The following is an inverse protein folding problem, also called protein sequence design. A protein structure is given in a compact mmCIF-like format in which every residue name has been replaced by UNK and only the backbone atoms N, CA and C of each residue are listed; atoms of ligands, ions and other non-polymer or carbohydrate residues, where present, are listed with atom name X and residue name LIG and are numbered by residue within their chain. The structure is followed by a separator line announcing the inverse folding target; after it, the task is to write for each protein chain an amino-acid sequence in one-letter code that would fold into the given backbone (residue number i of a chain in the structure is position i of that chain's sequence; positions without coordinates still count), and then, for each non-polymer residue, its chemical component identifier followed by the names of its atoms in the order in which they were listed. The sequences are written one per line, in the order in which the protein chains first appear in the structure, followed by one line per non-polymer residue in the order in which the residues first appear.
data_IF_338782993980
#
_entry.id   IF_338782993980
#
_cell.length_a   1.000
_cell.length_b   1.000
_cell.length_c   1.000
_cell.angle_alpha   90.00
_cell.angle_beta   90.00
_cell.angle_gamma   90.00
#
_symmetry.space_group_name_H-M   'P 1'
#
loop_
_entity.id
_entity.type
_entity.pdbx_description
1 polymer ?
#
# COMPACT_ATOMS: atom_id res chain seq x y z
N UNK A 1 71.66 -43.28 -4.39
CA UNK A 1 70.88 -43.90 -5.09
C UNK A 1 69.54 -43.26 -4.66
N UNK A 2 68.72 -42.41 -5.35
CA UNK A 2 67.20 -41.90 -5.20
C UNK A 2 66.30 -43.10 -4.36
N UNK A 3 65.02 -42.95 -3.65
CA UNK A 3 63.89 -41.77 -4.11
C UNK A 3 62.89 -41.46 -3.27
N UNK A 4 63.03 -40.39 -3.70
CA UNK A 4 61.68 -39.43 -2.30
C UNK A 4 60.09 -40.12 -3.45
N UNK A 5 59.34 -39.38 -2.15
CA UNK A 5 57.71 -40.03 -2.45
C UNK A 5 57.41 -39.13 -3.85
N UNK A 6 56.37 -39.56 -5.22
CA UNK A 6 55.27 -39.05 -5.55
C UNK A 6 53.83 -39.63 -4.86
N UNK A 7 53.02 -38.67 -4.36
CA UNK A 7 51.83 -38.45 -4.41
C UNK A 7 50.92 -37.73 -4.83
N UNK A 8 50.44 -38.06 -5.68
CA UNK A 8 49.12 -37.59 -6.63
C UNK A 8 48.74 -36.20 -6.50
N UNK A 9 49.28 -35.84 -7.37
CA UNK A 9 48.45 -34.59 -7.92
C UNK A 9 47.55 -33.92 -8.43
N UNK A 10 46.67 -35.22 -8.87
CA UNK A 10 46.03 -36.08 -10.39
C UNK A 10 44.64 -35.34 -9.79
N UNK A 11 44.11 -35.40 -8.50
CA UNK A 11 42.70 -34.88 -8.42
C UNK A 11 42.36 -33.91 -7.55
N UNK A 12 43.27 -33.11 -7.57
CA UNK A 12 43.10 -31.64 -7.18
C UNK A 12 42.79 -30.99 -8.57
N UNK A 13 43.48 -31.04 -9.58
CA UNK A 13 43.24 -30.31 -11.24
C UNK A 13 42.01 -30.58 -11.80
N UNK A 14 41.31 -31.77 -11.46
CA UNK A 14 39.92 -31.66 -12.05
C UNK A 14 38.68 -31.05 -11.39
N UNK A 15 39.04 -30.57 -9.90
CA UNK A 15 37.92 -29.65 -8.94
C UNK A 15 38.09 -28.38 -9.53
N UNK A 16 39.29 -27.87 -10.19
CA UNK A 16 39.95 -26.92 -10.28
C UNK A 16 39.46 -26.41 -11.93
N UNK A 17 39.60 -26.84 -12.56
CA UNK A 17 39.13 -26.90 -14.23
C UNK A 17 37.52 -27.28 -14.27
N UNK A 18 36.98 -27.62 -13.59
CA UNK A 18 35.21 -27.37 -13.51
C UNK A 18 34.97 -26.34 -13.12
N UNK A 19 35.17 -25.88 -12.40
CA UNK A 19 35.18 -24.40 -11.90
C UNK A 19 35.57 -23.32 -12.44
N UNK A 20 36.75 -23.37 -13.04
CA UNK A 20 37.37 -22.69 -13.89
C UNK A 20 36.58 -22.12 -15.51
N UNK A 21 35.62 -23.23 -15.88
CA UNK A 21 35.59 -22.94 -17.53
C UNK A 21 33.68 -22.91 -16.97
N UNK A 22 33.13 -22.31 -15.80
CA UNK A 22 31.60 -21.47 -15.43
C UNK A 22 32.35 -20.12 -15.24
N UNK A 23 33.55 -19.79 -14.76
CA UNK A 23 33.87 -18.57 -14.29
C UNK A 23 34.76 -17.05 -16.12
N UNK A 24 33.50 -17.11 -16.81
CA UNK A 24 34.13 -16.13 -17.61
C UNK A 24 33.14 -14.77 -16.52
N UNK A 25 33.79 -14.34 -16.14
CA UNK A 25 33.86 -13.12 -14.74
C UNK A 25 33.68 -12.01 -15.94
N UNK A 26 32.58 -12.01 -16.65
CA UNK A 26 32.25 -10.57 -17.10
C UNK A 26 32.63 -9.49 -15.59
N UNK A 27 33.14 -8.22 -15.42
CA UNK A 27 33.04 -7.63 -14.30
C UNK A 27 31.65 -6.75 -14.70
N UNK A 28 30.47 -7.20 -14.23
CA UNK A 28 29.13 -7.15 -13.47
C UNK A 28 29.83 -6.35 -12.58
N UNK A 29 29.52 -5.02 -12.58
CA UNK A 29 29.13 -4.54 -11.33
C UNK A 29 27.87 -4.73 -10.62
N UNK A 30 27.87 -5.44 -9.14
CA UNK A 30 26.51 -6.00 -8.82
C UNK A 30 25.61 -5.04 -9.24
N UNK A 31 24.62 -5.21 -9.88
CA UNK A 31 23.50 -4.47 -10.84
C UNK A 31 22.15 -4.31 -9.84
N UNK A 32 22.53 -3.19 -9.27
CA UNK A 32 21.47 -3.31 -8.29
C UNK A 32 19.80 -2.45 -8.89
N UNK A 33 19.48 -3.50 -9.32
CA UNK A 33 18.05 -3.08 -10.15
C UNK A 33 16.62 -3.49 -9.33
N UNK A 34 16.16 -3.11 -8.61
CA UNK A 34 14.67 -3.67 -7.88
C UNK A 34 13.78 -3.13 -8.96
N UNK A 35 12.76 -3.79 -8.24
CA UNK A 35 11.16 -3.48 -9.16
C UNK A 35 10.67 -3.16 -7.99
N UNK A 36 9.57 -1.73 -7.86
CA UNK A 36 8.33 -1.71 -7.15
C UNK A 36 7.10 -1.66 -7.82
N UNK A 37 6.33 -2.29 -7.02
CA UNK A 37 4.38 -2.10 -6.77
C UNK A 37 3.89 -1.83 -5.33
N UNK A 38 2.78 -0.84 -5.65
CA UNK A 38 2.61 -0.65 -4.59
C UNK A 38 0.76 -0.77 -4.92
N UNK A 39 0.41 -0.90 -3.93
CA UNK A 39 -1.59 -1.26 -3.87
C UNK A 39 -1.45 -0.82 -2.62
N UNK A 40 -3.14 -0.14 -2.56
CA UNK A 40 -3.68 -0.03 -1.52
C UNK A 40 -5.11 -0.34 -1.40
N UNK A 41 -5.85 -0.56 0.08
CA UNK A 41 -7.23 -1.59 -0.29
C UNK A 41 -8.36 -0.75 -0.48
N UNK A 42 -8.07 0.62 -0.25
CA UNK A 42 -8.91 1.91 -0.01
C UNK A 42 -8.23 3.47 -0.75
N UNK A 43 -8.75 3.83 -1.68
CA UNK A 43 -8.06 5.03 -2.00
C UNK A 43 -9.01 6.19 -1.66
N UNK A 44 -10.14 6.45 -0.72
CA UNK A 44 -11.31 7.09 -0.25
C UNK A 44 -10.37 7.93 0.52
N UNK A 45 -10.41 9.69 0.47
CA UNK A 45 -9.89 10.56 0.77
C UNK A 45 -10.55 10.94 1.88
N UNK A 46 -9.49 10.89 3.53
CA UNK A 46 -10.17 10.97 4.99
C UNK A 46 -10.35 9.62 5.59
N UNK A 47 -10.25 8.77 4.18
CA UNK A 47 -10.53 7.30 5.56
C UNK A 47 -8.90 6.46 5.42
N UNK A 48 -9.18 5.72 6.28
CA UNK A 48 -8.08 5.04 6.56
C UNK A 48 -7.45 3.59 5.09
N UNK A 49 -6.32 3.48 5.15
CA UNK A 49 -6.00 2.12 3.88
C UNK A 49 -4.87 1.84 4.34
N UNK A 50 -4.92 -0.32 4.45
CA UNK A 50 -3.76 -0.66 4.24
C UNK A 50 -3.33 -0.91 2.96
N UNK A 51 -2.04 -1.09 3.25
CA UNK A 51 -1.33 -0.81 2.03
C UNK A 51 -0.10 -2.22 1.72
N UNK A 52 0.00 -2.18 0.47
CA UNK A 52 1.23 -3.41 0.20
C UNK A 52 2.34 -3.36 -0.98
N UNK A 53 3.00 -3.74 -0.76
CA UNK A 53 4.47 -3.29 -1.25
C UNK A 53 5.40 -4.43 -1.74
N UNK A 54 4.94 -4.54 -3.12
CA UNK A 54 5.44 -6.02 -4.09
C UNK A 54 7.30 -5.25 -4.22
N UNK A 55 8.20 -5.90 -3.81
CA UNK A 55 9.29 -5.97 -4.17
C UNK A 55 10.28 -6.40 -4.73
N UNK A 56 10.70 -6.85 -5.99
CA UNK A 56 11.49 -7.94 -6.66
C UNK A 56 12.63 -7.80 -6.67
N UNK A 57 13.64 -8.10 -6.34
CA UNK A 57 15.45 -8.45 -6.84
C UNK A 57 15.74 -9.34 -7.78
N UNK A 58 15.94 -8.98 -8.61
CA UNK A 58 16.34 -10.15 -9.63
C UNK A 58 17.63 -10.83 -9.48
N UNK A 59 17.89 -12.20 -9.84
CA UNK A 59 19.10 -12.74 -9.82
C UNK A 59 20.16 -11.92 -10.11
N UNK A 60 21.51 -12.18 -9.61
CA UNK A 60 23.03 -11.07 -9.69
C UNK A 60 22.53 -10.11 -9.07
N UNK A 61 21.37 -9.06 -8.39
CA UNK A 61 21.38 -8.19 -8.09
C UNK A 61 22.00 -7.93 -6.65
N UNK A 62 22.13 -7.36 -6.02
CA UNK A 62 22.11 -7.12 -4.44
C UNK A 62 20.65 -6.80 -4.05
N UNK A 63 21.02 -7.43 -2.62
CA UNK A 63 19.73 -7.24 -2.18
C UNK A 63 19.21 -5.89 -1.26
N UNK A 64 18.14 -5.79 -0.73
CA UNK A 64 17.81 -4.50 0.15
C UNK A 64 18.37 -4.52 1.38
N UNK A 65 19.36 -3.15 2.03
CA UNK A 65 19.69 -3.06 3.19
C UNK A 65 18.50 -2.04 4.00
N UNK A 66 18.05 -1.38 3.33
CA UNK A 66 17.04 -0.27 4.24
C UNK A 66 15.99 -0.30 2.81
N UNK A 67 14.67 -0.17 3.45
CA UNK A 67 13.76 0.34 2.09
C UNK A 67 12.83 1.98 2.99
N UNK A 68 13.14 2.84 2.12
CA UNK A 68 12.03 4.21 2.94
C UNK A 68 11.14 4.66 2.10
N UNK A 69 9.84 4.73 2.50
CA UNK A 69 8.51 5.06 1.84
C UNK A 69 8.21 6.32 2.55
N UNK A 70 8.04 7.24 1.74
CA UNK A 70 7.26 8.35 1.50
C UNK A 70 5.98 8.94 1.24
N UNK A 71 4.81 9.42 1.99
CA UNK A 71 3.64 9.87 1.59
C UNK A 71 3.86 11.09 1.86
N UNK A 72 3.31 12.22 0.88
CA UNK A 72 3.39 13.44 0.52
C UNK A 72 2.08 14.11 1.66
N UNK A 73 1.28 13.61 1.34
CA UNK A 73 -0.25 14.31 2.12
C UNK A 73 -0.98 13.37 3.16
N UNK A 74 -0.59 12.07 3.15
CA UNK A 74 -1.14 11.52 4.30
C UNK A 74 -0.83 11.14 5.44
N UNK A 75 -1.01 10.76 6.41
CA UNK A 75 -0.51 10.78 7.62
C UNK A 75 -1.09 9.72 8.30
N UNK A 76 -0.21 9.30 9.28
CA UNK A 76 -0.65 7.92 10.31
C UNK A 76 -1.16 8.41 11.54
N UNK A 77 -1.98 7.56 11.65
CA UNK A 77 -2.69 8.24 12.57
C UNK A 77 -2.43 6.31 13.90
N UNK A 78 -1.89 6.43 15.04
CA UNK A 78 -1.27 6.05 15.50
C UNK A 78 -2.08 5.54 17.11
N UNK A 79 -3.31 6.09 16.98
CA UNK A 79 -4.48 6.25 18.12
C UNK A 79 -4.85 4.60 18.98
N UNK A 80 -4.74 4.23 19.70
CA UNK A 80 -5.74 2.51 19.73
C UNK A 80 -4.66 2.04 20.01
N UNK A 81 -3.43 1.80 19.35
CA UNK A 81 -1.96 0.82 19.13
C UNK A 81 -1.77 0.87 20.44
N UNK A 82 -1.06 0.06 20.78
CA UNK A 82 -0.47 -1.00 21.90
C UNK A 82 0.82 -1.92 21.46
N UNK A 83 1.78 -1.69 22.37
CA UNK A 83 3.11 -2.77 22.03
C UNK A 83 2.76 -4.33 22.20
N UNK A 84 3.20 -5.36 21.51
CA UNK A 84 2.74 -6.43 21.37
C UNK A 84 2.25 -6.49 20.28
N UNK A 85 1.00 -5.64 19.58
CA UNK A 85 -0.24 -6.04 18.33
C UNK A 85 1.15 -5.70 16.97
N UNK A 86 0.04 -6.92 16.45
CA UNK A 86 1.00 -6.94 15.14
C UNK A 86 0.02 -5.77 14.02
N UNK A 87 0.95 -5.12 13.19
CA UNK A 87 0.77 -4.13 12.58
C UNK A 87 0.89 -4.29 11.01
N UNK A 88 1.26 -5.01 10.24
CA UNK A 88 1.89 -5.74 9.11
C UNK A 88 2.69 -7.21 9.30
N UNK A 89 3.10 -7.18 7.68
CA UNK A 89 3.98 -8.45 7.66
C UNK A 89 4.45 -8.36 6.57
N UNK A 90 6.23 -9.39 6.74
CA UNK A 90 6.40 -9.19 5.22
C UNK A 90 6.81 -11.03 5.01
N UNK A 91 6.59 -11.06 3.49
CA UNK A 91 7.05 -12.34 3.09
C UNK A 91 8.11 -12.58 2.25
N UNK A 92 8.87 -13.32 2.08
CA UNK A 92 10.14 -13.35 1.29
C UNK A 92 9.50 -14.75 0.62
N UNK A 93 9.16 -14.58 -0.84
CA UNK A 93 9.31 -16.03 -1.65
C UNK A 93 10.70 -16.84 -1.91
N UNK A 94 10.80 -17.57 -1.36
CA UNK A 94 11.79 -18.27 -1.99
C UNK A 94 12.49 -19.14 -2.99
N UNK A 95 12.97 -18.89 -4.09
CA UNK A 95 12.73 -20.27 -5.20
C UNK A 95 13.77 -20.05 -5.69
N UNK A 96 14.41 -21.48 -5.75
CA UNK A 96 16.09 -21.79 -6.18
C UNK A 96 16.06 -23.21 -6.87
N UNK A 97 16.55 -23.15 -8.28
CA UNK A 97 16.02 -24.51 -8.95
C UNK A 97 17.72 -24.37 -9.51
N UNK A 98 18.68 -25.40 -8.75
CA UNK A 98 19.54 -26.07 -9.28
C UNK A 98 19.64 -27.23 -9.74
N UNK A 99 20.28 -27.99 -10.76
CA UNK A 99 20.16 -29.48 -11.60
C UNK A 99 20.43 -30.23 -9.93
N UNK A 100 20.71 -30.22 -8.66
CA UNK A 100 20.81 -31.05 -7.92
C UNK A 100 19.55 -30.95 -6.55
N UNK A 101 19.53 -29.91 -6.47
CA UNK A 101 18.57 -29.53 -5.73
C UNK A 101 17.29 -28.36 -6.07
N UNK A 102 16.45 -28.36 -5.77
CA UNK A 102 14.97 -27.60 -5.61
C UNK A 102 15.05 -27.02 -4.19
N UNK A 103 14.74 -25.68 -4.05
CA UNK A 103 14.77 -24.94 -2.94
C UNK A 103 13.17 -24.18 -2.99
N UNK A 104 11.79 -24.22 -2.49
CA UNK A 104 11.06 -23.81 -2.56
C UNK A 104 10.12 -23.27 -1.31
N UNK A 105 9.29 -22.17 -1.01
CA UNK A 105 8.75 -21.73 0.24
C UNK A 105 8.95 -20.44 0.30
N UNK A 106 8.65 -19.97 1.34
CA UNK A 106 8.92 -18.61 2.13
C UNK A 106 8.92 -18.77 3.78
N UNK A 107 9.59 -17.18 3.61
CA UNK A 107 10.09 -16.57 4.85
C UNK A 107 8.60 -15.58 5.27
N UNK A 108 8.01 -15.82 6.13
CA UNK A 108 7.37 -15.39 6.51
C UNK A 108 7.73 -14.34 8.27
N UNK A 109 7.42 -13.23 7.87
CA UNK A 109 7.53 -12.19 9.28
C UNK A 109 6.59 -11.18 9.80
N UNK A 110 5.98 -11.15 10.88
CA UNK A 110 5.35 -10.59 11.35
C UNK A 110 5.84 -9.54 11.89
N UNK A 111 5.12 -8.12 11.75
CA UNK A 111 5.56 -6.55 11.78
C UNK A 111 4.64 -6.58 12.89
N UNK A 112 5.53 -6.41 14.42
CA UNK A 112 5.09 -6.30 15.85
C UNK A 112 5.33 -5.10 16.64
N UNK A 113 4.44 -3.85 16.72
CA UNK A 113 4.65 -3.11 17.65
C UNK A 113 5.93 -3.26 18.92
N UNK A 114 6.60 -2.44 19.08
CA UNK A 114 7.89 -2.43 19.98
C UNK A 114 7.38 -1.41 21.09
N UNK A 115 7.24 -0.12 20.19
CA UNK A 115 7.19 1.40 21.30
C UNK A 115 5.92 2.05 20.18
N UNK A 116 5.21 2.62 20.96
CA UNK A 116 4.42 4.15 19.84
C UNK A 116 4.11 5.11 20.92
N UNK A 117 4.30 6.26 20.25
CA UNK A 117 3.98 7.44 21.04
C UNK A 117 2.99 8.14 19.86
N UNK A 118 2.97 9.79 20.23
CA UNK A 118 2.19 10.99 19.11
C UNK A 118 2.66 10.20 17.62
N UNK A 119 3.94 10.75 17.94
CA UNK A 119 4.47 10.77 15.94
C UNK A 119 5.29 9.56 15.37
N UNK A 120 5.62 8.94 16.50
CA UNK A 120 6.11 7.63 15.93
C UNK A 120 5.79 6.59 16.28
N UNK A 121 5.67 4.66 15.83
CA UNK A 121 5.41 3.98 15.69
C UNK A 121 6.53 2.88 15.66
N UNK A 122 7.56 2.46 16.23
CA UNK A 122 8.72 1.61 16.01
C UNK A 122 8.01 -0.04 16.37
N UNK A 123 8.35 -0.86 15.71
CA UNK A 123 7.95 -2.11 15.00
C UNK A 123 9.20 -3.08 14.99
N UNK A 124 9.24 -4.12 15.04
CA UNK A 124 10.13 -5.22 14.59
C UNK A 124 9.61 -6.81 13.51
N UNK A 125 9.74 -6.71 12.45
CA UNK A 125 9.63 -7.91 11.65
C UNK A 125 9.58 -9.28 12.17
N UNK A 126 9.77 -9.65 13.16
CA UNK A 126 9.95 -11.61 13.44
C UNK A 126 10.08 -12.75 12.76
N UNK A 127 10.48 -13.10 12.44
CA UNK A 127 10.17 -14.48 11.44
C UNK A 127 9.44 -15.40 12.34
N UNK A 128 8.31 -15.39 12.00
CA UNK A 128 7.21 -16.06 12.69
C UNK A 128 7.26 -17.85 11.96
N UNK A 129 7.27 -18.22 10.54
CA UNK A 129 7.41 -19.10 9.66
C UNK A 129 8.27 -19.19 9.07
N UNK A 130 8.62 -20.53 8.27
CA UNK A 130 9.06 -20.96 7.24
C UNK A 130 8.36 -22.05 6.75
N UNK A 131 8.16 -22.15 5.74
CA UNK A 131 7.47 -22.73 4.90
C UNK A 131 7.84 -23.83 3.43
N UNK A 132 7.87 -25.09 3.27
CA UNK A 132 8.64 -26.26 2.30
C UNK A 132 9.46 -26.64 2.65
N UNK A 133 10.80 -26.33 1.91
CA UNK A 133 12.23 -26.65 2.33
C UNK A 133 12.98 -25.74 2.32
N UNK A 134 12.77 -24.50 2.53
CA UNK A 134 13.66 -23.05 2.62
C UNK A 134 14.42 -23.47 3.60
N UNK A 135 13.73 -23.70 4.77
CA UNK A 135 15.23 -23.78 6.13
C UNK A 135 15.85 -24.86 6.11
N UNK A 136 16.00 -25.74 5.62
CA UNK A 136 16.73 -26.81 5.06
C UNK A 136 17.95 -26.64 3.40
N UNK A 137 16.76 -25.87 3.00
CA UNK A 137 17.99 -25.03 1.73
C UNK A 137 18.90 -24.18 2.28
N UNK A 138 18.10 -23.27 3.49
CA UNK A 138 19.42 -22.31 3.90
C UNK A 138 20.39 -22.93 4.82
N UNK A 139 20.16 -24.08 5.47
CA UNK A 139 21.17 -24.50 6.58
C UNK A 139 21.80 -25.14 5.48
N UNK A 140 21.96 -25.90 3.83
CA UNK A 140 22.61 -26.42 3.33
C UNK A 140 23.82 -24.88 2.77
N UNK A 141 23.40 -23.96 2.52
CA UNK A 141 23.78 -22.65 1.66
C UNK A 141 24.70 -21.96 3.09
N UNK A 142 24.61 -22.77 4.30
CA UNK A 142 25.23 -21.93 5.67
C UNK A 142 24.65 -20.75 6.43
N UNK A 143 23.50 -20.63 5.99
CA UNK A 143 22.32 -19.77 6.79
C UNK A 143 21.73 -20.44 8.34
N UNK A 144 21.75 -20.06 9.12
CA UNK A 144 21.11 -20.56 10.52
C UNK A 144 19.58 -19.92 10.11
N UNK A 145 18.69 -20.91 10.60
CA UNK A 145 17.46 -20.89 10.72
C UNK A 145 16.56 -19.94 10.97
N UNK A 146 16.02 -18.69 10.74
CA UNK A 146 16.30 -17.52 11.24
C UNK A 146 15.10 -17.19 12.19
N UNK A 147 14.02 -18.40 12.05
CA UNK A 147 12.83 -18.54 12.78
C UNK A 147 13.09 -18.16 14.16
N UNK A 148 12.14 -16.62 14.76
CA UNK A 148 12.53 -16.26 16.12
C UNK A 148 13.00 -15.32 15.68
N UNK A 149 14.12 -15.07 15.24
CA UNK A 149 15.08 -13.47 14.85
C UNK A 149 14.39 -12.60 14.35
N UNK A 150 14.44 -11.23 14.52
CA UNK A 150 14.27 -10.06 13.99
C UNK A 150 15.22 -9.98 12.26
N UNK A 151 14.00 -10.21 11.39
CA UNK A 151 14.33 -9.98 9.66
C UNK A 151 14.58 -8.06 9.65
N UNK A 152 13.74 -7.35 9.85
CA UNK A 152 13.61 -6.29 10.00
C UNK A 152 13.79 -5.08 11.22
N UNK A 153 14.13 -3.89 11.16
CA UNK A 153 13.63 -2.94 12.29
C UNK A 153 12.45 -2.03 11.22
N UNK A 154 11.05 -1.48 11.91
CA UNK A 154 10.83 -1.02 11.25
C UNK A 154 10.23 0.55 12.27
N UNK A 155 10.14 1.94 11.23
CA UNK A 155 9.89 2.69 11.75
C UNK A 155 8.80 3.50 11.10
N UNK A 156 7.76 3.65 11.62
CA UNK A 156 6.33 4.79 11.47
C UNK A 156 6.43 6.34 11.54
N UNK A 157 6.48 7.51 10.76
CA UNK A 157 6.88 8.55 11.35
C UNK A 157 5.66 9.02 10.99
N UNK A 158 5.36 10.16 11.53
CA UNK A 158 4.01 10.74 11.08
C UNK A 158 5.30 12.38 10.88
N UNK A 159 4.56 13.20 9.46
CA UNK A 159 5.72 14.61 9.56
C UNK A 159 4.68 15.68 10.03
N UNK A 160 5.40 16.84 10.28
CA UNK A 160 5.51 17.78 11.22
C UNK A 160 4.02 18.72 10.48
N UNK A 161 3.76 18.74 9.06
CA UNK A 161 3.24 19.49 8.28
C UNK A 161 2.02 19.11 7.37
N UNK A 162 2.38 18.19 6.44
CA UNK A 162 1.80 16.83 5.88
C UNK A 162 2.89 15.38 5.53
N UNK A 163 2.56 14.39 5.34
CA UNK A 163 3.12 13.25 4.63
C UNK A 163 3.60 12.41 6.26
N UNK A 164 3.76 11.46 5.62
CA UNK A 164 4.70 10.38 6.37
C UNK A 164 5.52 9.08 6.11
N UNK A 165 6.09 8.51 7.12
CA UNK A 165 7.29 8.39 6.39
C UNK A 165 7.49 6.63 6.75
N UNK A 166 7.49 5.75 6.23
CA UNK A 166 8.17 4.45 6.84
C UNK A 166 9.29 3.75 6.52
N UNK A 167 10.27 3.24 7.29
CA UNK A 167 11.57 3.25 7.12
C UNK A 167 11.96 2.11 7.75
N UNK A 168 12.14 0.81 6.88
CA UNK A 168 12.22 -0.58 7.22
C UNK A 168 13.83 -0.83 7.07
N UNK A 169 14.69 -1.19 7.58
CA UNK A 169 16.54 -1.83 7.47
C UNK A 169 16.31 -3.21 7.92
N UNK A 170 16.87 -3.90 7.50
CA UNK A 170 17.48 -5.23 7.28
C UNK A 170 17.95 -5.21 8.84
N UNK A 171 17.98 -5.76 9.64
CA UNK A 171 18.51 -6.82 11.02
C UNK A 171 19.31 -7.45 10.77
N UNK A 172 19.46 -7.88 9.93
CA UNK A 172 20.97 -9.28 9.29
C UNK A 172 21.00 -10.36 9.35
N UNK A 173 19.63 -10.91 9.73
CA UNK A 173 19.07 -11.82 9.84
C UNK A 173 18.78 -13.09 9.18
N UNK A 174 18.18 -12.34 7.93
CA UNK A 174 17.76 -13.16 6.51
C UNK A 174 18.88 -12.57 5.52
N UNK A 175 19.30 -13.71 4.74
CA UNK A 175 20.76 -13.74 3.67
C UNK A 175 19.71 -13.08 2.36
N UNK A 176 19.90 -11.88 3.07
CA UNK A 176 19.51 -10.45 1.73
C UNK A 176 21.05 -9.51 1.20
N UNK A 177 21.49 -9.54 2.35
CA UNK A 177 22.58 -8.95 1.95
C UNK A 177 23.48 -9.19 0.96
N UNK A 178 24.34 -8.56 0.00
CA UNK A 178 25.40 -9.08 -0.97
C UNK A 178 24.49 -9.07 -2.76
N UNK A 179 25.42 -9.63 -3.31
CA UNK A 179 24.63 -10.21 -4.36
C UNK A 179 24.21 -11.60 -4.51
N UNK A 180 22.50 -11.46 -4.67
CA UNK A 180 21.58 -12.82 -4.80
C UNK A 180 21.83 -13.21 -6.09
N UNK A 181 22.13 -14.75 -5.83
CA UNK A 181 22.36 -15.49 -6.69
C UNK A 181 20.74 -16.34 -7.66
N UNK A 182 19.44 -15.67 -6.78
CA UNK A 182 18.14 -16.42 -7.09
C UNK A 182 17.23 -14.43 -7.09
N UNK A 183 16.28 -14.99 -7.70
CA UNK A 183 14.83 -13.79 -7.46
C UNK A 183 14.45 -13.60 -6.44
N UNK A 184 14.77 -12.92 -5.90
CA UNK A 184 13.83 -12.28 -4.35
C UNK A 184 12.45 -11.66 -4.46
N UNK A 185 11.37 -12.10 -4.76
CA UNK A 185 9.84 -11.59 -4.32
C UNK A 185 10.13 -10.88 -2.73
N UNK A 186 9.72 -9.88 -2.56
CA UNK A 186 9.22 -9.54 -0.84
C UNK A 186 8.02 -8.80 -1.03
N UNK A 187 7.38 -9.44 -0.67
CA UNK A 187 6.06 -8.52 -0.32
C UNK A 187 5.83 -7.97 1.30
N UNK A 188 5.62 -6.63 0.96
CA UNK A 188 5.38 -6.22 2.27
C UNK A 188 4.06 -5.46 2.86
N UNK A 189 3.03 -5.62 3.77
CA UNK A 189 1.95 -5.45 4.00
C UNK A 189 1.99 -4.62 5.27
N UNK A 190 0.92 -3.47 5.87
CA UNK A 190 0.29 -2.97 6.88
C UNK A 190 -0.70 -3.24 7.03
N UNK A 191 -1.19 -3.01 8.31
CA UNK A 191 -2.68 -2.72 8.66
C UNK A 191 -3.30 -1.27 8.44
N UNK A 192 -4.34 -1.02 8.09
CA UNK A 192 -4.79 0.85 7.97
C UNK A 192 -4.46 1.21 9.06
N UNK A 193 -3.60 2.19 8.61
CA UNK A 193 -2.45 2.78 9.28
C UNK A 193 -2.80 4.25 8.88
N UNK A 194 -2.76 4.49 7.31
CA UNK A 194 -2.58 5.37 7.05
C UNK A 194 -3.45 6.00 6.49
N UNK A 195 -3.86 7.27 6.96
CA UNK A 195 -5.08 8.01 6.89
C UNK A 195 -5.11 8.96 5.76
N UNK A 196 -5.64 8.99 4.61
CA UNK A 196 -5.66 9.69 3.93
C UNK A 196 -5.97 11.31 3.84
N UNK A 197 -5.52 12.00 3.37
CA UNK A 197 -6.05 13.45 3.01
C UNK A 197 -7.47 13.46 2.84
N UNK A 198 -7.65 14.52 4.03
CA UNK A 198 -9.93 14.78 3.55
C UNK A 198 -9.66 15.35 2.59
N UNK A 199 -8.70 16.13 1.91
CA UNK A 199 -8.76 17.45 0.88
C UNK A 199 -8.38 16.63 -0.63
N UNK A 200 -8.69 15.57 -0.23
CA UNK A 200 -8.08 14.48 -1.88
C UNK A 200 -7.08 15.07 -2.77
N UNK A 201 -7.14 14.70 -3.75
CA UNK A 201 -5.84 14.90 -4.49
C UNK A 201 -5.25 13.91 -4.67
N UNK A 202 -3.76 13.77 -5.27
CA UNK A 202 -3.10 12.88 -5.53
C UNK A 202 -2.28 12.11 -4.57
N UNK A 203 -2.00 11.14 -3.50
CA UNK A 203 -1.43 10.55 -2.97
C UNK A 203 -0.01 9.87 -3.94
N UNK A 204 1.37 10.91 -3.87
CA UNK A 204 2.76 10.76 -4.04
C UNK A 204 3.13 9.56 -3.44
N UNK A 205 3.53 8.00 -3.46
CA UNK A 205 4.35 7.35 -2.77
C UNK A 205 5.84 7.27 -3.35
N UNK A 206 6.63 8.03 -2.75
CA UNK A 206 7.93 7.63 -3.00
C UNK A 206 8.69 6.91 -2.42
N UNK A 207 9.20 5.39 -2.50
CA UNK A 207 10.11 4.85 -2.39
C UNK A 207 11.49 4.70 -2.77
N UNK A 208 12.22 4.61 -1.73
CA UNK A 208 13.94 5.06 -1.90
C UNK A 208 14.65 3.38 -1.41
N UNK A 209 14.97 2.42 -2.08
CA UNK A 209 15.49 1.79 -1.69
C UNK A 209 17.28 1.61 -1.34
N UNK A 210 18.07 1.44 -0.88
CA UNK A 210 19.54 1.36 -0.65
C UNK A 210 19.82 -0.05 -0.14
N UNK A 211 20.47 -0.38 -1.26
CA UNK A 211 21.59 -1.86 -0.78
C UNK A 211 22.35 -2.13 -0.06
N UNK A 212 23.30 -3.31 0.46
CA UNK A 212 24.32 -3.28 1.11
C UNK A 212 25.58 -2.46 0.56
N UNK A 213 25.58 -2.28 -0.85
CA UNK A 213 26.86 -1.38 -1.02
C UNK A 213 26.50 -0.01 -0.82
N UNK A 214 25.42 0.56 -0.37
CA UNK A 214 25.31 1.95 -0.42
C UNK A 214 24.65 2.49 -1.73
N UNK A 215 24.44 1.74 -2.88
CA UNK A 215 23.73 2.02 -3.83
C UNK A 215 22.24 2.50 -4.15
N UNK A 216 22.13 3.89 -4.41
CA UNK A 216 20.03 3.55 -3.85
C UNK A 216 19.41 3.67 -5.38
N UNK A 217 18.52 3.42 -5.40
CA UNK A 217 16.86 3.96 -6.36
C UNK A 217 16.08 4.30 -6.09
N UNK A 218 15.50 4.99 -6.65
CA UNK A 218 14.15 5.77 -6.43
C UNK A 218 13.25 5.49 -7.38
N UNK A 219 11.76 5.05 -6.74
CA UNK A 219 10.29 4.97 -7.73
C UNK A 219 9.39 6.08 -7.10
N UNK A 220 8.57 6.43 -8.25
CA UNK A 220 7.24 7.27 -7.89
C UNK A 220 6.40 6.89 -7.99
N UNK A 221 5.15 6.56 -7.63
CA UNK A 221 4.02 6.02 -7.76
C UNK A 221 2.84 7.12 -7.21
N UNK A 222 1.96 6.82 -8.18
CA UNK A 222 0.80 8.47 -8.72
C UNK A 222 -0.60 7.70 -7.99
N UNK A 223 -1.53 7.77 -6.96
CA UNK A 223 -2.85 7.10 -6.42
C UNK A 223 -3.41 8.32 -6.73
N UNK A 224 -4.89 8.58 -7.35
CA UNK A 224 -6.02 9.52 -7.63
C UNK A 224 -6.60 8.95 -6.34
N UNK A 225 -6.68 10.09 -4.99
CA UNK A 225 -7.70 9.83 -4.01
C UNK A 225 -9.27 9.87 -4.73
N UNK A 226 -9.73 9.35 -4.59
CA UNK A 226 -11.31 9.47 -4.67
C UNK A 226 -11.91 10.51 -3.34
N UNK A 227 -12.23 11.57 -3.73
CA UNK A 227 -12.83 12.65 -2.74
C UNK A 227 -13.74 12.24 -1.69
N UNK A 228 -13.44 12.30 -0.44
CA UNK A 228 -14.36 12.24 0.78
C UNK A 228 -15.69 11.94 0.37
N UNK A 229 -16.43 13.39 -0.41
CA UNK A 229 -17.61 13.56 -0.12
C UNK A 229 -18.45 13.63 -1.74
N UNK A 230 -18.06 12.43 -2.47
CA UNK A 230 -18.47 11.99 -3.84
C UNK A 230 -18.20 13.29 -4.73
N UNK A 231 -18.74 13.52 -6.25
CA UNK A 231 -18.61 14.57 -6.97
C UNK A 231 -19.38 15.65 -6.72
N UNK A 232 -18.92 16.70 -6.86
CA UNK A 232 -19.16 18.09 -6.43
C UNK A 232 -20.61 18.43 -6.72
N UNK A 233 -21.92 18.54 -5.99
CA UNK A 233 -23.50 18.70 -6.79
C UNK A 233 -24.08 19.64 -6.39
N UNK A 234 -25.52 19.89 -6.79
CA UNK A 234 -26.29 21.04 -6.04
C UNK A 234 -27.38 20.28 -5.54
N UNK A 235 -27.18 20.55 -4.20
CA UNK A 235 -28.51 20.25 -3.54
C UNK A 235 -29.96 20.75 -3.73
N UNK A 236 -30.92 19.69 -3.81
CA UNK A 236 -31.93 19.69 -4.76
C UNK A 236 -32.41 19.47 -6.21
N UNK A 237 -31.08 19.36 -6.73
CA UNK A 237 -30.96 19.22 -8.42
C UNK A 237 -31.05 18.18 -8.44
N UNK A 238 -31.91 17.30 -8.08
CA UNK A 238 -32.04 15.46 -7.89
C UNK A 238 -32.01 15.19 -9.38
N UNK A 239 -32.34 15.98 -10.57
CA UNK A 239 -32.20 15.15 -11.94
C UNK A 239 -30.62 15.55 -12.60
N UNK A 240 -30.27 16.40 -11.87
CA UNK A 240 -28.55 17.22 -12.63
C UNK A 240 -29.10 17.77 -13.62
N UNK A 241 -29.69 18.47 -13.89
CA UNK A 241 -29.97 19.15 -15.08
C UNK A 241 -29.74 20.86 -14.98
N UNK A 242 -28.95 20.98 -13.51
CA UNK A 242 -28.15 22.27 -13.01
C UNK A 242 -29.26 23.42 -12.55
N UNK A 243 -30.21 22.68 -12.66
CA UNK A 243 -31.55 23.91 -12.10
C UNK A 243 -32.46 23.44 -11.56
N UNK A 244 -32.05 24.03 -10.29
CA UNK A 244 -33.57 23.53 -8.99
C UNK A 244 -35.13 23.80 -9.49
N UNK A 245 -35.62 23.39 -9.72
CA UNK A 245 -37.34 23.50 -10.07
C UNK A 245 -37.78 22.26 -9.71
N UNK A 246 -39.30 22.15 -10.71
CA UNK A 246 -39.73 21.02 -10.13
C UNK A 246 -40.01 20.07 -10.94
N UNK A 247 -39.07 20.10 -11.74
CA UNK A 247 -38.41 18.45 -12.36
C UNK A 247 -37.39 17.62 -11.60
N UNK A 248 -36.95 18.43 -10.76
CA UNK A 248 -36.50 17.59 -9.22
C UNK A 248 -37.32 17.09 -8.46
N UNK A 249 -38.23 17.76 -8.15
CA UNK A 249 -39.25 16.83 -7.24
C UNK A 249 -39.60 15.53 -7.56
N UNK A 250 -40.58 16.03 -9.54
CA UNK A 250 -40.66 14.97 -10.09
C UNK A 250 -39.95 13.91 -9.89
N UNK A 251 -38.50 13.86 -10.22
CA UNK A 251 -37.66 12.93 -10.41
C UNK A 251 -37.59 11.96 -9.54
N UNK A 252 -37.46 12.77 -7.91
CA UNK A 252 -36.85 12.38 -6.81
C UNK A 252 -38.54 11.34 -5.95
N UNK A 253 -39.90 12.08 -6.75
CA UNK A 253 -41.20 11.12 -6.78
C UNK A 253 -41.10 10.26 -7.18
N UNK A 254 -40.54 9.91 -8.34
CA UNK A 254 -40.52 9.03 -9.94
C UNK A 254 -39.72 7.91 -9.24
N UNK A 255 -38.80 8.04 -8.35
CA UNK A 255 -37.32 6.96 -7.83
C UNK A 255 -38.04 6.50 -6.79
N UNK A 256 -38.56 7.30 -6.00
CA UNK A 256 -39.67 6.53 -4.60
C UNK A 256 -40.74 5.60 -4.87
N UNK A 257 -41.91 6.08 -5.87
CA UNK A 257 -43.01 5.57 -6.29
C UNK A 257 -43.47 4.75 -7.41
N UNK A 258 -42.36 5.08 -8.39
CA UNK A 258 -42.91 4.60 -9.72
C UNK A 258 -41.53 3.54 -10.18
N UNK A 259 -40.92 3.09 -9.36
CA UNK A 259 -39.87 2.53 -10.35
C UNK A 259 -38.69 3.04 -10.76
N UNK A 260 -38.69 5.25 -11.03
CA UNK A 260 -37.91 5.65 -11.88
C UNK A 260 -36.69 5.79 -11.56
N UNK A 261 -35.43 5.85 -12.54
CA UNK A 261 -33.87 5.91 -12.08
C UNK A 261 -33.74 6.92 -10.93
N UNK A 262 -33.21 6.83 -9.63
CA UNK A 262 -32.53 7.09 -8.91
C UNK A 262 -31.50 8.31 -8.78
N UNK A 263 -30.86 8.28 -10.20
CA UNK A 263 -29.33 9.24 -10.74
C UNK A 263 -28.67 8.41 -9.90
N UNK A 264 -27.54 9.07 -10.26
CA UNK A 264 -25.97 8.66 -9.67
C UNK A 264 -25.53 9.70 -8.80
N UNK A 265 -26.24 10.58 -7.93
CA UNK A 265 -26.04 11.29 -7.12
C UNK A 265 -26.98 11.36 -6.23
N UNK A 266 -27.09 10.72 -5.02
CA UNK A 266 -28.39 10.36 -4.21
C UNK A 266 -28.44 11.70 -3.08
N UNK A 267 -26.97 12.45 -2.96
CA UNK A 267 -27.03 13.35 -2.18
C UNK A 267 -27.82 14.62 -2.96
N UNK A 268 -27.65 14.75 -3.80
CA UNK A 268 -28.42 15.63 -4.83
C UNK A 268 -30.15 15.96 -4.76
N UNK A 269 -30.46 14.53 -4.63
CA UNK A 269 -31.92 14.34 -4.21
C UNK A 269 -32.22 14.62 -2.76
N UNK A 270 -31.63 14.19 -1.39
CA UNK A 270 -31.98 14.68 -0.27
C UNK A 270 -31.90 15.84 0.09
N UNK A 271 -32.88 17.06 -0.01
CA UNK A 271 -33.11 18.29 -0.80
C UNK A 271 -33.17 18.71 0.92
N UNK A 272 -33.50 18.21 1.76
CA UNK A 272 -33.64 18.85 3.62
C UNK A 272 -32.32 18.26 4.07
N UNK A 273 -31.60 17.36 4.00
CA UNK A 273 -29.91 17.11 4.37
C UNK A 273 -29.87 16.63 6.01
N UNK A 274 -31.08 15.52 5.56
CA UNK A 274 -31.49 14.55 6.81
C UNK A 274 -31.13 13.12 6.77
N UNK A 275 -30.08 12.92 5.57
CA UNK A 275 -29.23 11.47 5.70
C UNK A 275 -30.31 10.52 5.09
N UNK A 276 -31.59 10.95 4.20
CA UNK A 276 -32.37 9.93 4.04
C UNK A 276 -33.32 10.35 2.64
N UNK A 277 -32.82 10.46 1.12
CA UNK A 277 -33.77 10.30 -0.09
C UNK A 277 -35.09 9.84 0.17
N UNK A 278 -36.23 10.50 0.75
CA UNK A 278 -37.54 9.88 0.83
C UNK A 278 -38.74 11.30 0.87
N UNK A 279 -40.22 11.12 1.42
CA UNK A 279 -41.09 12.01 0.69
C UNK A 279 -41.12 13.19 1.17
N UNK A 280 -40.07 13.94 2.46
CA UNK A 280 -39.60 14.72 2.97
C UNK A 280 -39.15 15.72 1.86
N UNK A 281 -38.14 15.28 1.37
CA UNK A 281 -36.93 15.98 0.31
C UNK A 281 -38.35 16.51 -0.53
N UNK A 282 -38.92 15.91 -0.95
CA UNK A 282 -39.88 16.22 -2.33
C UNK A 282 -40.93 17.62 -1.84
N UNK A 283 -41.02 17.46 -0.40
CA UNK A 283 -42.11 18.35 0.46
C UNK A 283 -41.01 19.68 0.17
N UNK A 284 -40.29 19.56 1.41
CA UNK A 284 -39.16 20.38 1.50
C UNK A 284 -38.94 20.71 -0.07
N UNK A 285 -38.12 20.70 -1.04
CA UNK A 285 -38.34 21.44 -2.23
C UNK A 285 -39.50 22.38 -2.76
N UNK A 286 -40.71 21.64 -3.22
CA UNK A 286 -41.43 22.30 -3.09
C UNK A 286 -42.26 23.10 -2.36
N UNK A 287 -42.16 23.64 -0.91
CA UNK A 287 -42.10 24.62 -0.14
C UNK A 287 -40.96 25.79 -0.29
N UNK A 288 -39.76 25.45 -0.72
CA UNK A 288 -38.82 26.32 -1.06
C UNK A 288 -39.46 26.83 -2.35
N UNK A 289 -39.50 26.07 -3.27
CA UNK A 289 -40.24 26.97 -4.58
C UNK A 289 -41.40 27.73 -4.62
N UNK A 290 -42.07 27.28 -3.91
CA UNK A 290 -43.85 27.95 -4.11
C UNK A 290 -43.82 28.57 -2.96
N UNK A 291 -43.66 27.80 -1.54
CA UNK A 291 -44.51 28.47 -0.73
C UNK A 291 -43.82 29.78 0.64
N UNK A 292 -42.17 30.10 -0.02
CA UNK A 292 -41.07 30.53 0.38
C UNK A 292 -40.56 30.05 1.40
N UNK A 293 -40.42 28.83 1.78
CA UNK A 293 -39.50 28.14 2.57
C UNK A 293 -38.21 27.81 2.06
N UNK A 294 -37.14 27.93 3.33
CA UNK A 294 -36.27 27.47 3.18
C UNK A 294 -35.29 26.82 2.10
N UNK A 295 -34.36 27.68 1.52
CA UNK A 295 -33.57 27.46 0.30
C UNK A 295 -32.71 25.90 0.94
N UNK A 296 -32.36 24.67 0.21
CA UNK A 296 -31.55 23.86 0.65
C UNK A 296 -30.14 23.95 0.94
N UNK A 297 -29.61 23.61 1.95
CA UNK A 297 -28.37 24.18 3.00
C UNK A 297 -27.12 23.59 1.24
N UNK A 298 -26.04 24.21 2.41
CA UNK A 298 -24.94 24.21 0.62
C UNK A 298 -24.90 22.60 0.81
N UNK A 299 -24.65 22.12 -0.17
CA UNK A 299 -23.63 22.87 -1.57
C UNK A 299 -25.28 22.99 -2.20
N UNK A 300 -25.78 24.46 -2.36
CA UNK A 300 -27.24 25.03 -2.57
C UNK A 300 -27.30 25.56 -3.88
N UNK A 301 -28.35 25.26 -4.60
CA UNK A 301 -28.63 25.41 -6.00
C UNK A 301 -27.79 26.81 -6.75
N UNK A 302 -27.47 25.93 -7.98
CA UNK A 302 -26.45 26.76 -8.79
C UNK A 302 -25.27 27.31 -8.10
N UNK A 303 -24.46 26.47 -7.61
CA UNK A 303 -23.34 26.38 -6.58
C UNK A 303 -22.72 24.90 -6.32
N UNK A 304 -22.07 24.52 -7.29
CA UNK A 304 -21.32 23.10 -7.26
C UNK A 304 -20.65 23.25 -5.81
N UNK A 305 -20.64 22.32 -5.17
CA UNK A 305 -20.08 22.19 -3.74
C UNK A 305 -19.97 20.82 -3.60
N UNK A 306 -19.29 20.05 -2.20
CA UNK A 306 -19.14 19.32 -1.74
C UNK A 306 -19.91 18.64 -0.63
N UNK A 307 -20.60 17.87 0.07
CA UNK A 307 -21.44 18.01 0.98
C UNK A 307 -20.48 17.59 2.39
N UNK A 308 -20.39 18.65 3.17
CA UNK A 308 -19.76 18.89 4.20
C UNK A 308 -20.31 18.27 5.87
N UNK A 309 -21.55 18.05 5.17
CA UNK A 309 -22.45 17.06 6.35
C UNK A 309 -22.16 15.19 6.33
N UNK A 310 -21.72 14.99 5.27
CA UNK A 310 -21.08 13.47 4.77
C UNK A 310 -20.96 12.88 5.77
N UNK A 311 -21.67 12.24 6.28
CA UNK A 311 -21.85 11.56 7.95
C UNK A 311 -23.02 10.14 7.34
N UNK A 312 -23.24 9.94 6.29
CA UNK A 312 -24.52 8.99 5.98
C UNK A 312 -23.96 7.74 4.99
N UNK A 313 -24.66 7.45 4.26
CA UNK A 313 -24.61 6.50 3.37
C UNK A 313 -24.98 6.97 1.96
N UNK A 314 -25.49 8.44 2.06
CA UNK A 314 -26.00 8.58 0.64
C UNK A 314 -24.25 9.36 -0.38
N UNK A 315 -24.55 8.73 -1.64
CA UNK A 315 -22.72 9.15 -2.29
C UNK A 315 -23.29 9.94 -3.55
N UNK A 316 -22.42 11.09 -3.79
CA UNK A 316 -22.65 11.46 -4.97
C UNK A 316 -21.64 10.59 -6.11
N UNK A 317 -22.03 9.70 -6.71
CA UNK A 317 -20.70 9.02 -7.80
C UNK A 317 -20.81 9.92 -8.83
N UNK A 318 -21.36 10.56 -9.32
CA UNK A 318 -21.21 11.25 -10.82
C UNK A 318 -22.14 12.52 -10.54
N UNK A 319 -22.08 13.51 -10.97
CA UNK A 319 -23.10 14.39 -11.13
C UNK A 319 -23.04 15.92 -12.27
N UNK A 320 -23.50 15.35 -13.31
CA UNK A 320 -23.06 16.29 -14.77
C UNK A 320 -23.28 17.46 -15.04
N UNK A 321 -23.57 18.25 -13.79
CA UNK A 321 -23.80 19.65 -14.01
C UNK A 321 -22.92 20.11 -13.14
N UNK A 322 -21.58 19.31 -12.32
CA UNK A 322 -20.53 19.71 -12.24
C UNK A 322 -19.37 18.88 -12.69
#
# INVERSE_FOLDING_TARGET
MNIEHFRSATTILGRVVLLALLAIATPCSAQFNPSVTTSFDNLQAGAASSFSQTLLFPEGSEGPYSLLIQFNEDTFDFSGFVPGQQVGGAVIDIFIQTPVVTVAGQIIAEVQINTVDLETLEAVAMVTEITGNVAAGLALLGFPNPTGQIAFNVTYTKLPVVGATMNIVDAGSLPLSGILDFDVPLVWTTEPLLNHSPAGGVLVVETTITSSSGVTMQFEELFPLSDPLGAQFQRADCNADGSFNIADTIFTLASLFSGGWAGTCTDACDSNDDGSVNIADAVFSLAALFNGGTLPAAPSPGTCGWDENDTDTLDCESFGSC
#
